data_IF_367509535992
#
_entry.id   IF_367509535992
#
_cell.length_a   1.000
_cell.length_b   1.000
_cell.length_c   1.000
_cell.angle_alpha   90.00
_cell.angle_beta   90.00
_cell.angle_gamma   90.00
#
_symmetry.space_group_name_H-M   'P 1'
#
loop_
_entity.id
_entity.type
_entity.pdbx_description
1 polymer ?
#
# COMPACT_ATOMS: atom_id res chain seq x y z
N UNK A 1 -15.10 20.39 -26.93
CA UNK A 1 -14.71 20.45 -26.28
C UNK A 1 -15.33 21.31 -25.51
N UNK A 2 -15.45 22.07 -24.55
CA UNK A 2 -16.23 23.57 -24.21
C UNK A 2 -15.06 23.92 -23.57
N UNK A 3 -15.62 25.65 -23.97
CA UNK A 3 -14.28 26.80 -23.84
C UNK A 3 -13.52 26.88 -22.33
N UNK A 4 -14.32 25.98 -21.40
CA UNK A 4 -13.98 25.99 -20.08
C UNK A 4 -13.06 24.65 -19.73
N UNK A 5 -13.05 23.80 -20.50
CA UNK A 5 -11.92 22.82 -20.46
C UNK A 5 -10.90 23.32 -21.12
N UNK A 6 -10.53 23.89 -22.20
CA UNK A 6 -9.27 24.45 -22.69
C UNK A 6 -8.88 25.53 -21.81
N UNK A 7 -9.93 26.55 -21.24
CA UNK A 7 -9.22 27.57 -19.66
C UNK A 7 -8.31 26.65 -18.93
N UNK A 8 -9.10 25.60 -17.90
CA UNK A 8 -8.93 24.67 -17.32
C UNK A 8 -7.41 24.29 -17.29
N UNK A 9 -7.66 23.30 -18.56
CA UNK A 9 -6.20 22.52 -19.18
C UNK A 9 -5.21 24.05 -19.42
N UNK A 10 -4.94 24.83 -19.89
CA UNK A 10 -4.28 26.46 -20.01
C UNK A 10 -3.75 26.49 -18.52
N UNK A 11 -4.73 26.99 -17.26
CA UNK A 11 -4.64 27.04 -15.95
C UNK A 11 -4.06 26.03 -14.93
N UNK A 12 -4.42 24.77 -15.42
CA UNK A 12 -3.69 23.66 -14.66
C UNK A 12 -3.62 22.04 -15.58
N UNK A 13 -2.31 22.51 -16.27
CA UNK A 13 -1.87 21.78 -17.05
C UNK A 13 -1.42 20.06 -16.50
N UNK A 14 -1.87 19.24 -17.06
CA UNK A 14 -1.69 17.66 -16.42
C UNK A 14 -0.15 18.03 -16.53
N UNK A 15 0.35 17.20 -15.19
CA UNK A 15 1.48 16.63 -15.41
C UNK A 15 1.92 15.33 -15.30
N UNK A 16 2.99 14.63 -15.46
CA UNK A 16 3.16 13.48 -15.42
C UNK A 16 3.37 13.17 -13.73
N UNK A 17 2.71 12.31 -13.44
CA UNK A 17 3.19 12.30 -11.68
C UNK A 17 4.26 11.49 -11.01
N UNK A 18 5.04 10.92 -12.13
CA UNK A 18 6.52 10.66 -11.90
C UNK A 18 7.42 11.63 -12.13
N UNK A 19 7.82 12.03 -13.32
CA UNK A 19 8.94 13.37 -13.77
C UNK A 19 8.11 14.84 -13.33
N UNK A 20 6.80 14.76 -13.56
CA UNK A 20 6.18 16.36 -13.52
C UNK A 20 6.15 17.21 -15.02
N UNK A 21 6.65 16.56 -16.08
CA UNK A 21 6.53 17.38 -17.21
C UNK A 21 5.11 17.16 -17.48
N UNK A 22 4.99 17.94 -18.56
CA UNK A 22 3.75 18.83 -19.43
C UNK A 22 3.33 17.33 -20.30
N UNK A 23 1.70 17.10 -20.02
CA UNK A 23 1.20 15.66 -20.82
C UNK A 23 0.16 16.30 -21.66
N UNK A 24 0.47 16.38 -22.97
CA UNK A 24 -0.11 16.40 -24.58
C UNK A 24 -1.29 15.74 -23.89
N UNK A 25 -1.14 14.17 -23.70
CA UNK A 25 -2.28 12.97 -23.63
C UNK A 25 -2.85 12.83 -22.36
N UNK A 26 -4.15 12.35 -22.43
CA UNK A 26 -5.10 12.20 -20.82
C UNK A 26 -4.07 11.13 -20.55
N UNK A 27 -3.89 10.78 -19.07
CA UNK A 27 -3.32 10.20 -18.75
C UNK A 27 -2.71 10.15 -17.17
N UNK A 28 -2.06 9.66 -16.54
CA UNK A 28 -1.43 9.90 -15.05
C UNK A 28 0.19 9.82 -15.25
N UNK A 29 0.38 9.73 -15.71
CA UNK A 29 2.06 8.83 -16.48
C UNK A 29 2.06 9.43 -17.64
N UNK A 30 3.61 9.77 -18.15
CA UNK A 30 3.80 9.86 -19.86
C UNK A 30 4.53 8.79 -20.24
N UNK A 31 3.94 8.44 -21.69
CA UNK A 31 4.83 7.04 -21.95
C UNK A 31 6.19 6.78 -21.70
N UNK A 32 7.21 7.74 -21.67
CA UNK A 32 8.64 7.37 -20.78
C UNK A 32 8.80 7.19 -19.13
N UNK A 33 7.91 7.64 -18.79
CA UNK A 33 7.84 7.13 -17.18
C UNK A 33 7.13 5.46 -17.33
N UNK A 34 5.94 5.32 -18.07
CA UNK A 34 5.36 4.06 -18.18
C UNK A 34 6.48 3.28 -18.56
N UNK A 35 7.04 3.34 -19.43
CA UNK A 35 8.06 2.48 -20.12
C UNK A 35 9.01 1.72 -19.24
N UNK A 36 9.35 2.83 -18.53
CA UNK A 36 10.79 2.59 -17.50
C UNK A 36 10.16 2.63 -16.00
N UNK A 37 8.83 1.53 -15.99
CA UNK A 37 8.42 1.88 -14.52
C UNK A 37 8.91 0.37 -13.91
N UNK A 38 10.06 0.43 -12.88
CA UNK A 38 10.76 -1.02 -12.26
C UNK A 38 9.79 -1.72 -11.96
N UNK A 39 9.05 -1.81 -12.71
CA UNK A 39 8.45 -3.93 -12.38
C UNK A 39 9.90 -4.54 -11.84
N UNK A 40 9.32 -6.08 -10.63
CA UNK A 40 9.75 -6.54 -10.39
C UNK A 40 9.78 -7.65 -11.43
N UNK A 41 11.08 -8.47 -11.74
CA UNK A 41 10.82 -9.39 -12.22
C UNK A 41 10.04 -10.77 -11.39
N UNK A 42 10.05 -11.27 -10.14
CA UNK A 42 9.64 -11.73 -9.26
C UNK A 42 8.64 -10.91 -8.22
N UNK A 43 7.20 -10.71 -8.58
CA UNK A 43 6.12 -10.36 -7.48
C UNK A 43 6.04 -11.00 -6.06
N UNK A 44 6.20 -12.23 -5.83
CA UNK A 44 6.36 -13.19 -4.50
C UNK A 44 7.83 -13.12 -4.08
N UNK A 45 7.62 -12.32 -2.77
CA UNK A 45 9.19 -11.88 -2.25
C UNK A 45 9.09 -13.38 -1.48
N UNK A 46 10.43 -13.58 -1.81
CA UNK A 46 11.36 -14.62 -1.38
C UNK A 46 11.72 -14.97 0.36
N UNK A 47 11.60 -13.42 0.87
CA UNK A 47 11.83 -13.62 2.22
C UNK A 47 10.62 -13.61 2.91
N UNK A 48 11.48 -15.14 4.35
CA UNK A 48 10.12 -15.04 5.16
C UNK A 48 9.88 -13.81 5.86
N UNK A 49 8.90 -13.23 6.08
CA UNK A 49 7.94 -12.39 6.92
C UNK A 49 7.17 -12.61 7.65
N UNK A 50 7.13 -13.81 8.30
CA UNK A 50 6.17 -14.55 9.74
C UNK A 50 6.11 -13.05 10.37
N UNK A 51 4.51 -12.96 10.80
CA UNK A 51 3.76 -14.32 10.69
C UNK A 51 2.60 -14.00 9.51
N UNK A 52 3.15 -13.24 8.55
CA UNK A 52 2.85 -13.07 7.17
C UNK A 52 3.09 -14.69 6.53
N UNK A 53 1.96 -15.19 5.67
CA UNK A 53 1.85 -16.20 4.61
C UNK A 53 2.84 -15.68 3.47
N UNK A 54 2.31 -14.85 3.26
CA UNK A 54 3.45 -14.02 1.55
C UNK A 54 2.97 -12.66 1.46
N UNK A 55 4.53 -11.93 0.50
CA UNK A 55 4.08 -11.08 0.14
C UNK A 55 4.18 -10.96 -1.10
N UNK A 56 3.42 -9.82 -1.98
CA UNK A 56 3.12 -9.93 -3.47
C UNK A 56 3.97 -8.11 -3.65
N UNK A 57 4.69 -8.28 -4.30
CA UNK A 57 4.89 -6.77 -4.61
C UNK A 57 5.07 -6.34 -6.04
N UNK A 58 4.36 -5.38 -6.51
CA UNK A 58 4.61 -4.99 -8.17
C UNK A 58 5.89 -4.34 -8.29
N UNK A 59 6.24 -3.26 -7.97
CA UNK A 59 7.44 -2.53 -8.19
C UNK A 59 8.62 -2.73 -7.21
N UNK A 60 9.98 -2.22 -7.63
CA UNK A 60 11.11 -1.76 -6.91
C UNK A 60 10.94 -0.26 -6.39
N UNK A 61 11.06 0.11 -5.19
CA UNK A 61 10.83 1.02 -4.84
C UNK A 61 12.32 2.09 -5.42
N UNK A 62 12.80 2.54 -6.80
CA UNK A 62 13.20 3.29 -6.75
C UNK A 62 13.27 4.07 -8.37
N UNK A 63 14.41 4.51 -9.07
CA UNK A 63 14.34 5.31 -9.95
C UNK A 63 13.14 6.74 -10.03
N UNK A 64 11.90 6.45 -10.96
CA UNK A 64 10.68 8.12 -10.92
C UNK A 64 9.57 7.30 -9.75
N UNK A 65 9.45 5.96 -9.06
CA UNK A 65 8.33 5.71 -8.34
C UNK A 65 8.46 6.39 -7.08
N UNK A 66 9.56 7.00 -6.11
CA UNK A 66 9.53 7.49 -4.96
C UNK A 66 8.59 8.61 -5.06
N UNK A 67 8.73 9.40 -6.24
CA UNK A 67 8.09 10.75 -6.80
C UNK A 67 6.37 10.31 -6.91
N UNK A 68 6.19 9.52 -7.56
CA UNK A 68 4.74 8.88 -8.05
C UNK A 68 3.74 8.15 -6.69
N UNK A 69 5.00 7.57 -5.66
CA UNK A 69 4.49 7.31 -4.33
C UNK A 69 4.33 8.34 -3.33
N UNK A 70 5.10 9.56 -3.49
CA UNK A 70 5.10 10.85 -2.50
C UNK A 70 3.45 11.68 -3.04
N UNK A 71 3.64 11.55 -4.52
CA UNK A 71 1.92 12.65 -4.89
C UNK A 71 0.74 11.62 -4.68
N UNK A 72 1.10 10.31 -4.65
CA UNK A 72 -0.57 9.04 -4.23
C UNK A 72 -0.40 9.42 -2.31
N UNK A 73 0.43 10.10 -2.02
CA UNK A 73 0.62 10.58 -0.68
C UNK A 73 0.13 11.53 0.11
N UNK A 74 -0.23 12.69 -0.89
CA UNK A 74 -0.16 13.99 -0.74
C UNK A 74 -1.18 14.83 -1.74
N UNK A 75 -1.46 15.96 -1.31
CA UNK A 75 -2.37 16.73 -1.94
C UNK A 75 -3.70 16.37 -2.62
N UNK A 76 -4.48 15.21 -1.76
CA UNK A 76 -5.82 14.81 -2.17
C UNK A 76 -6.36 13.52 -3.17
N UNK A 77 -4.73 13.29 -3.64
CA UNK A 77 -5.13 12.46 -5.46
C UNK A 77 -5.11 11.29 -5.21
N UNK A 78 -6.37 10.72 -4.56
CA UNK A 78 -7.16 9.42 -3.78
C UNK A 78 -7.44 9.09 -5.43
N UNK A 79 -7.65 9.94 -6.02
CA UNK A 79 -7.69 8.96 -7.87
C UNK A 79 -6.77 8.04 -8.15
N UNK A 80 -5.49 8.17 -7.72
CA UNK A 80 -4.23 8.03 -8.05
C UNK A 80 -4.48 6.57 -8.02
N UNK A 81 -5.13 6.06 -7.06
CA UNK A 81 -5.30 4.86 -6.03
C UNK A 81 -5.74 3.88 -7.19
N UNK A 82 -6.71 4.15 -8.51
CA UNK A 82 -7.30 3.23 -9.70
C UNK A 82 -6.08 3.23 -10.62
N UNK A 83 -4.91 4.43 -10.88
CA UNK A 83 -3.65 3.27 -11.59
C UNK A 83 -3.07 3.15 -10.77
N UNK A 84 -2.12 2.79 -9.43
CA UNK A 84 -1.76 1.91 -9.13
C UNK A 84 -2.04 0.62 -8.80
N UNK A 85 -3.04 0.55 -8.52
CA UNK A 85 -4.46 -0.96 -8.38
C UNK A 85 -4.31 -1.54 -9.74
N UNK A 86 -4.20 -0.81 -10.92
CA UNK A 86 -4.32 -1.38 -12.56
C UNK A 86 -2.69 -1.62 -12.77
N UNK A 87 -1.48 -1.05 -12.33
CA UNK A 87 -0.20 -1.42 -11.96
C UNK A 87 0.21 -2.80 -11.54
N UNK A 88 -0.79 -3.00 -10.00
CA UNK A 88 -0.60 -3.80 -9.52
C UNK A 88 -1.10 -4.96 -10.29
N UNK A 89 -2.58 -4.77 -10.97
CA UNK A 89 -3.37 -6.02 -11.07
C UNK A 89 -2.43 -6.32 -12.55
N UNK A 90 -1.84 -5.34 -13.20
CA UNK A 90 -0.99 -5.86 -14.55
C UNK A 90 0.00 -6.84 -14.27
N UNK A 91 0.56 -6.71 -12.96
CA UNK A 91 1.96 -7.19 -13.03
C UNK A 91 1.71 -8.12 -11.87
N UNK A 92 0.48 -8.90 -11.19
CA UNK A 92 -0.09 -9.71 -10.13
C UNK A 92 -0.98 -10.15 -10.17
N UNK A 93 -2.39 -10.08 -11.10
CA UNK A 93 -3.22 -9.66 -11.05
C UNK A 93 -3.80 -11.54 -11.06
N UNK A 94 -3.07 -12.17 -11.75
CA UNK A 94 -2.72 -13.56 -11.83
C UNK A 94 -2.80 -14.12 -10.64
N UNK A 95 -1.33 -14.20 -9.69
CA UNK A 95 -1.47 -14.20 -8.21
C UNK A 95 -2.63 -14.28 -7.34
N UNK A 96 -3.37 -12.77 -7.68
CA UNK A 96 -4.23 -12.28 -6.56
C UNK A 96 -5.36 -13.05 -6.82
N UNK A 97 -6.06 -13.18 -8.31
CA UNK A 97 -6.69 -14.03 -8.09
C UNK A 97 -6.53 -15.62 -8.21
N UNK A 98 -5.75 -16.26 -8.11
CA UNK A 98 -5.38 -17.26 -8.04
C UNK A 98 -5.72 -17.61 -6.50
N UNK A 99 -5.07 -16.89 -5.46
CA UNK A 99 -4.76 -16.19 -4.46
C UNK A 99 -6.48 -16.40 -3.86
N UNK A 100 -7.27 -17.27 -3.99
CA UNK A 100 -8.62 -16.97 -3.72
C UNK A 100 -8.82 -16.25 -2.17
N UNK A 101 -9.24 -15.01 -2.00
CA UNK A 101 -9.17 -14.58 -0.83
C UNK A 101 -10.60 -14.26 -0.19
N UNK A 102 -10.95 -14.01 1.21
CA UNK A 102 -12.35 -14.24 1.09
C UNK A 102 -12.31 -12.54 1.85
N UNK A 103 -11.57 -11.57 2.46
CA UNK A 103 -11.66 -11.07 2.18
C UNK A 103 -10.29 -9.75 1.98
N UNK A 104 -10.75 -8.65 1.41
CA UNK A 104 -9.11 -7.63 1.38
C UNK A 104 -9.54 -6.62 3.01
N UNK A 105 -8.09 -6.43 3.25
CA UNK A 105 -7.94 -5.36 4.55
C UNK A 105 -6.81 -4.88 4.51
N UNK A 106 -7.42 -3.63 4.49
CA UNK A 106 -6.22 -1.96 4.19
C UNK A 106 -5.45 -1.93 5.34
N UNK A 107 -4.39 -1.55 5.31
CA UNK A 107 -3.23 -1.03 6.40
C UNK A 107 -4.21 0.40 7.05
N UNK A 108 -4.61 0.09 8.43
CA UNK A 108 -5.15 1.13 8.73
C UNK A 108 -3.84 1.64 9.23
N UNK A 109 -4.29 3.63 9.17
CA UNK A 109 -3.40 5.00 9.42
C UNK A 109 -3.63 5.41 10.45
N UNK A 110 -2.44 5.99 11.05
CA UNK A 110 -2.92 6.78 12.08
C UNK A 110 -3.76 7.92 11.99
N UNK A 111 -4.69 8.32 12.95
CA UNK A 111 -5.67 9.32 12.73
C UNK A 111 -4.86 10.78 12.30
N UNK A 112 -3.76 11.14 13.21
CA UNK A 112 -3.14 12.16 12.69
C UNK A 112 -2.64 12.31 11.35
N UNK A 113 -2.32 11.26 10.81
CA UNK A 113 -1.38 11.25 9.31
C UNK A 113 -2.80 11.37 8.38
N UNK A 114 -3.90 10.74 9.14
CA UNK A 114 -5.21 10.39 8.08
C UNK A 114 -5.23 12.21 8.15
N UNK A 115 -6.00 12.81 9.31
CA UNK A 115 -6.04 14.43 9.42
C UNK A 115 -5.23 14.96 7.78
N UNK A 116 -3.46 14.99 8.29
CA UNK A 116 -2.65 15.36 7.42
C UNK A 116 -2.79 15.33 5.83
N UNK A 117 -3.35 14.31 5.43
CA UNK A 117 -3.33 13.51 4.51
C UNK A 117 -4.60 13.72 3.42
N UNK A 118 -5.85 13.83 3.97
CA UNK A 118 -7.19 13.72 3.99
C UNK A 118 -7.96 11.76 3.25
N UNK A 119 -7.25 11.11 3.49
CA UNK A 119 -7.46 9.69 3.52
C UNK A 119 -6.19 8.65 3.88
N UNK A 120 -6.43 7.07 3.36
CA UNK A 120 -5.50 6.53 3.96
C UNK A 120 -5.73 5.83 1.94
N UNK A 121 -4.48 6.00 1.92
CA UNK A 121 -3.39 5.60 0.50
C UNK A 121 -3.99 3.50 0.18
N UNK A 122 -3.41 2.79 1.69
CA UNK A 122 -4.01 1.84 1.48
C UNK A 122 -5.43 1.42 1.30
N UNK A 123 -6.06 1.77 1.68
CA UNK A 123 -7.68 1.76 1.95
C UNK A 123 -8.15 2.12 0.70
N UNK A 124 -8.04 3.13 -0.11
CA UNK A 124 -8.15 3.17 -1.46
C UNK A 124 -7.56 2.29 -2.83
N UNK A 125 -6.55 2.03 -2.19
CA UNK A 125 -5.85 0.41 -3.16
C UNK A 125 -6.83 -0.63 -2.92
N UNK A 126 -7.16 -0.83 -1.64
CA UNK A 126 -8.07 -2.02 -1.69
C UNK A 126 -9.31 -1.77 -1.98
N UNK A 127 -9.91 -1.06 -1.57
CA UNK A 127 -11.12 -0.82 -2.67
C UNK A 127 -11.25 -0.77 -3.55
N UNK A 128 -10.19 -0.21 -4.51
CA UNK A 128 -9.90 -0.62 -5.77
C UNK A 128 -10.13 -1.98 -6.55
N UNK A 129 -9.01 -2.55 -5.38
CA UNK A 129 -8.24 -4.40 -5.34
C UNK A 129 -9.76 -4.92 -5.44
N UNK A 130 -10.67 -4.78 -4.13
CA UNK A 130 -11.90 -5.51 -4.55
C UNK A 130 -12.74 -5.30 -5.38
N UNK A 131 -12.92 -4.35 -6.06
CA UNK A 131 -13.81 -3.87 -7.02
C UNK A 131 -12.86 -5.43 -8.41
N UNK A 132 -11.89 -5.68 -8.63
CA UNK A 132 -11.30 -6.22 -9.48
C UNK A 132 -11.13 -7.37 -9.50
N UNK A 133 -11.00 -8.10 -8.14
CA UNK A 133 -11.00 -9.32 -7.54
C UNK A 133 -12.70 -9.06 -7.58
N UNK A 134 -13.27 -8.80 -7.05
CA UNK A 134 -14.47 -9.14 -6.88
C UNK A 134 -15.00 -9.66 -5.20
N UNK A 135 -13.79 -9.30 -4.56
CA UNK A 135 -13.41 -9.54 -3.34
C UNK A 135 -14.15 -8.64 -2.02
N UNK A 136 -14.80 -8.96 -1.13
CA UNK A 136 -15.00 -7.98 -0.63
C UNK A 136 -13.76 -6.98 0.47
N UNK A 137 -13.77 -5.69 0.78
CA UNK A 137 -12.95 -5.11 1.47
C UNK A 137 -13.75 -4.72 2.75
N UNK A 138 -13.04 -4.97 3.82
CA UNK A 138 -13.21 -5.00 5.00
C UNK A 138 -12.71 -4.17 6.20
N UNK A 139 -13.64 -3.53 6.80
CA UNK A 139 -12.90 -2.29 7.97
C UNK A 139 -13.05 -3.00 9.47
N UNK A 140 -12.48 -4.50 9.54
CA UNK A 140 -12.22 -4.94 10.63
C UNK A 140 -10.93 -4.72 11.29
N UNK A 141 -10.02 -4.41 10.62
CA UNK A 141 -8.56 -4.14 11.21
C UNK A 141 -8.40 -2.69 11.69
N UNK A 142 -8.14 -2.33 12.95
CA UNK A 142 -8.15 -1.29 12.84
C UNK A 142 -7.21 -0.29 14.08
N UNK A 143 -6.44 0.70 13.92
CA UNK A 143 -5.19 1.27 14.27
C UNK A 143 -5.78 1.87 15.77
N UNK A 144 -5.15 0.74 16.94
CA UNK A 144 -5.71 1.48 18.13
C UNK A 144 -4.74 2.37 18.95
N UNK A 145 -5.37 3.93 19.33
CA UNK A 145 -4.37 4.54 20.16
C UNK A 145 -3.92 3.45 21.54
N UNK A 146 -2.99 3.63 22.06
CA UNK A 146 -2.91 3.21 23.39
C UNK A 146 -2.59 3.95 24.18
N UNK A 147 -3.92 4.41 25.47
CA UNK A 147 -3.54 5.66 25.94
C UNK A 147 -2.57 5.20 27.08
N UNK A 148 -1.60 6.39 26.72
CA UNK A 148 -0.51 6.01 28.04
C UNK A 148 -0.89 5.98 29.38
N UNK A 149 -0.65 5.08 30.48
CA UNK A 149 -0.69 4.99 31.50
C UNK A 149 0.81 5.13 31.75
N UNK A 150 1.77 6.52 31.96
CA UNK A 150 2.80 6.71 31.65
C UNK A 150 3.97 6.42 33.10
N UNK A 151 3.17 6.12 34.07
CA UNK A 151 4.69 6.26 35.08
C UNK A 151 5.80 5.21 35.75
N UNK A 152 5.46 3.76 34.81
CA UNK A 152 5.94 2.70 35.30
C UNK A 152 7.21 1.92 34.26
N UNK A 153 7.17 2.71 33.54
CA UNK A 153 8.42 1.69 32.37
C UNK A 153 9.69 1.71 32.26
N UNK A 154 10.40 1.68 32.66
CA UNK A 154 12.24 1.66 31.66
C UNK A 154 12.05 1.47 30.27
N UNK A 155 13.52 2.05 30.22
CA UNK A 155 13.62 2.62 29.14
C UNK A 155 13.70 1.45 27.90
N UNK A 156 13.84 0.05 28.11
CA UNK A 156 13.50 -0.60 27.14
C UNK A 156 12.13 -0.95 27.06
N UNK A 157 11.03 -1.06 28.06
CA UNK A 157 9.63 -0.96 27.75
C UNK A 157 9.32 0.14 27.26
N UNK A 158 9.76 1.34 26.88
CA UNK A 158 9.35 2.54 26.42
C UNK A 158 9.55 2.38 24.46
N UNK A 159 10.64 1.59 24.57
CA UNK A 159 10.99 1.34 22.59
C UNK A 159 10.24 0.35 22.32
N UNK A 160 9.34 -0.85 23.42
CA UNK A 160 8.58 -1.35 22.68
C UNK A 160 6.97 -0.95 23.34
N UNK A 161 6.83 -0.16 23.87
CA UNK A 161 5.84 0.34 24.10
C UNK A 161 5.19 1.75 23.00
N UNK A 162 6.38 1.93 22.15
CA UNK A 162 5.89 2.75 21.25
C UNK A 162 5.72 2.29 19.56
N UNK A 163 5.28 0.44 19.64
CA UNK A 163 5.06 0.06 18.50
C UNK A 163 3.29 0.15 18.47
N UNK A 164 3.36 0.47 17.31
CA UNK A 164 2.24 0.60 16.83
C UNK A 164 1.29 -0.40 17.38
N UNK A 165 -0.25 -0.14 18.05
CA UNK A 165 -1.00 -1.14 18.36
C UNK A 165 -2.49 -1.19 17.08
N UNK A 166 -2.77 -2.83 16.79
CA UNK A 166 -4.07 -3.17 16.19
C UNK A 166 -4.69 -3.96 17.00
N UNK A 167 -5.89 -3.47 16.56
CA UNK A 167 -7.53 -4.36 16.99
C UNK A 167 -7.85 -4.93 15.90
N UNK A 168 -8.37 -6.05 15.83
CA UNK A 168 -9.31 -7.07 14.72
C UNK A 168 -10.99 -7.66 15.38
N UNK A 169 -12.08 -7.25 14.71
CA UNK A 169 -12.78 -8.02 15.36
C UNK A 169 -12.88 -9.66 14.81
N UNK A 170 -13.58 -9.96 15.44
CA UNK A 170 -13.32 -12.05 15.10
C UNK A 170 -13.46 -12.00 13.64
N UNK A 171 -12.49 -12.96 13.46
CA UNK A 171 -12.35 -13.71 12.32
C UNK A 171 -12.86 -15.53 12.64
N UNK A 172 -13.34 -16.09 11.32
CA UNK A 172 -13.69 -17.17 11.45
C UNK A 172 -12.92 -17.80 9.97
N UNK A 173 -11.73 -17.77 10.29
CA UNK A 173 -11.00 -18.87 9.11
C UNK A 173 -11.12 -17.92 7.97
N UNK A 174 -11.29 -16.79 7.98
CA UNK A 174 -10.70 -16.07 6.40
C UNK A 174 -9.26 -16.12 5.91
N UNK A 175 -9.40 -16.56 4.61
CA UNK A 175 -8.04 -15.57 3.84
C UNK A 175 -8.08 -14.25 3.64
N UNK A 176 -6.60 -13.62 4.04
CA UNK A 176 -6.87 -12.18 4.11
C UNK A 176 -5.80 -11.78 3.03
N UNK A 177 -6.46 -10.83 2.11
CA UNK A 177 -5.61 -10.20 1.18
C UNK A 177 -5.07 -8.67 2.30
N UNK A 178 -3.77 -8.71 2.85
CA UNK A 178 -3.23 -7.65 3.28
C UNK A 178 -3.02 -6.38 2.53
N UNK A 179 -3.48 -5.58 2.58
CA UNK A 179 -3.11 -4.15 1.11
C UNK A 179 -2.57 -2.89 1.85
N UNK A 180 -1.61 -2.41 1.25
CA UNK A 180 -0.73 -1.49 1.93
C UNK A 180 0.14 -0.38 0.07
N UNK A 181 0.39 0.90 0.06
CA UNK A 181 1.07 1.23 -1.29
C UNK A 181 2.32 1.17 -0.77
N UNK A 182 3.33 0.86 0.60
CA UNK A 182 4.86 0.30 0.44
C UNK A 182 5.59 -0.62 0.97
N UNK A 183 6.01 -1.55 1.44
CA UNK A 183 6.54 -2.56 2.45
C UNK A 183 8.22 -1.53 2.20
N UNK A 184 8.96 -0.88 3.50
CA UNK A 184 9.87 -1.13 3.41
C UNK A 184 10.77 -1.96 4.63
N UNK A 185 10.63 -1.93 5.80
CA UNK A 185 10.93 -3.11 6.42
C UNK A 185 9.98 -4.31 6.57
N UNK A 186 8.59 -4.05 6.18
CA UNK A 186 7.64 -4.89 6.61
C UNK A 186 7.32 -5.12 7.61
N UNK A 187 7.74 -4.19 8.98
CA UNK A 187 7.41 -4.21 10.48
C UNK A 187 5.37 -3.66 10.73
N UNK A 188 5.39 -2.99 9.59
CA UNK A 188 4.11 -2.91 9.83
C UNK A 188 2.69 -3.49 9.39
N UNK A 189 3.45 -4.28 8.48
CA UNK A 189 2.51 -5.52 7.59
C UNK A 189 2.91 -6.51 8.62
N UNK A 190 3.63 -7.31 9.33
CA UNK A 190 4.06 -8.43 10.61
C UNK A 190 2.90 -8.16 11.23
N UNK A 191 3.14 -6.57 12.19
CA UNK A 191 2.21 -6.22 12.95
C UNK A 191 0.45 -6.39 12.59
N UNK A 192 0.24 -6.14 11.60
CA UNK A 192 -1.16 -6.26 11.59
C UNK A 192 -1.72 -7.77 11.09
N UNK A 193 -0.33 -8.71 10.17
CA UNK A 193 -0.51 -9.84 10.04
C UNK A 193 -0.66 -10.87 11.24
N UNK A 194 0.45 -10.23 12.61
CA UNK A 194 -0.43 -10.83 13.80
C UNK A 194 -1.80 -10.61 14.55
N UNK A 195 -2.21 -9.25 14.31
CA UNK A 195 -3.37 -9.15 14.84
C UNK A 195 -4.56 -9.93 14.06
N UNK A 196 -4.54 -9.90 13.17
CA UNK A 196 -5.45 -10.85 11.97
C UNK A 196 -5.04 -12.21 12.11
N UNK A 197 -4.12 -12.65 12.28
CA UNK A 197 -3.91 -14.18 12.97
C UNK A 197 -4.58 -14.31 14.48
N UNK A 198 -4.18 -13.58 15.19
CA UNK A 198 -4.67 -13.74 16.68
C UNK A 198 -6.11 -13.45 16.77
N UNK A 199 -6.98 -12.88 15.58
CA UNK A 199 -8.29 -13.09 15.83
C UNK A 199 -9.03 -13.58 14.95
N UNK A 200 -8.09 -14.73 14.15
CA UNK A 200 -8.64 -16.10 13.84
C UNK A 200 -8.51 -16.13 12.27
N UNK A 201 -7.61 -15.02 11.28
CA UNK A 201 -7.56 -15.39 9.91
C UNK A 201 -6.56 -16.91 10.80
N UNK A 202 -7.06 -17.43 9.10
CA UNK A 202 -6.47 -18.76 8.70
C UNK A 202 -5.35 -18.43 7.85
N UNK A 203 -5.05 -17.36 6.95
CA UNK A 203 -3.83 -17.26 5.98
C UNK A 203 -4.19 -15.77 5.94
N UNK A 204 -2.99 -15.03 5.70
CA UNK A 204 -2.84 -13.45 5.84
C UNK A 204 -1.83 -13.32 4.37
N UNK A 205 -1.82 -13.13 3.20
CA UNK A 205 -1.23 -12.49 2.38
C UNK A 205 -1.04 -11.11 1.92
N UNK A 206 0.07 -10.31 2.40
CA UNK A 206 -0.16 -8.76 1.81
C UNK A 206 0.29 -8.80 0.09
N UNK A 207 -0.30 -7.20 -0.02
CA UNK A 207 0.33 -7.09 -1.58
C UNK A 207 0.60 -5.28 -1.16
N UNK A 208 1.52 -5.41 -1.82
CA UNK A 208 2.11 -3.75 -2.04
C UNK A 208 1.92 -3.39 -3.46
N UNK A 209 1.98 -1.87 -3.85
CA UNK A 209 2.64 -1.12 -4.62
C UNK A 209 3.55 -1.33 -5.56
N UNK A 210 4.64 -1.15 -3.96
CA UNK A 210 6.15 -1.46 -4.32
C UNK A 210 6.76 -1.87 -2.79
N UNK A 211 8.18 -2.44 -2.88
CA UNK A 211 9.23 -2.31 -1.87
C UNK A 211 10.36 -1.98 -2.14
N UNK A 212 10.92 -1.40 -0.75
CA UNK A 212 12.26 -1.19 -1.05
C UNK A 212 12.82 -2.07 -1.53
N UNK A 213 14.23 -2.13 -2.17
CA UNK A 213 15.05 -2.79 -2.69
C UNK A 213 16.16 -3.34 -0.86
N UNK A 214 16.78 -4.40 -1.09
CA UNK A 214 17.21 -4.77 0.10
C UNK A 214 18.84 -4.41 0.06
N UNK A 215 19.48 -3.54 0.70
CA UNK A 215 20.66 -2.82 0.14
C UNK A 215 21.94 -3.75 1.00
N UNK A 216 21.41 -5.31 1.50
CA UNK A 216 21.98 -5.81 2.56
C UNK A 216 22.93 -7.36 1.85
N UNK A 217 22.34 -6.75 -0.35
CA UNK A 217 23.22 -8.00 -1.15
C UNK A 217 24.27 -8.04 -1.81
N UNK A 218 24.90 -6.23 -1.66
CA UNK A 218 25.62 -5.75 -2.58
C UNK A 218 27.20 -5.46 -2.10
N UNK A 219 27.39 -6.20 -1.08
CA UNK A 219 29.02 -6.27 -0.23
C UNK A 219 29.64 -7.26 -0.10
N UNK A 220 29.77 -8.51 -1.30
CA UNK A 220 30.39 -9.61 -1.21
C UNK A 220 30.17 -10.09 -2.87
N UNK A 221 31.01 -9.55 -3.77
CA UNK A 221 31.39 -9.80 -4.90
C UNK A 221 32.75 -9.59 -5.16
#
# INVERSE_FOLDING_TARGET
MKFLDILLDLLFPRRCIFCGELMEEQGTACKACEGSLPFREETLCSETMEPLDGLYCALSYEKQLPRGITNFKFHGKSHLAVYFSQLMMKKMGQQLRQGQFDLIVAVPMQGSKLRKRGYNQARSLAEQLSKELQVPCSGCLKKIRRTKTQHELSGRERRSAQKDSYGCEVLHGEKILLVDDICTTGSTLKECARTLKAAGASCVIAATVCKTPNHKKTMQS
#
